data_IF_488527843623
#
_entry.id   IF_488527843623
#
_cell.length_a   1.000
_cell.length_b   1.000
_cell.length_c   1.000
_cell.angle_alpha   90.00
_cell.angle_beta   90.00
_cell.angle_gamma   90.00
#
_symmetry.space_group_name_H-M   'P 1'
#
loop_
_entity.id
_entity.type
_entity.pdbx_description
1 polymer ?
#
# COMPACT_ATOMS: atom_id res chain seq x y z
N UNK A 1 25.40 7.92 -32.25
CA UNK A 1 25.19 7.73 -31.00
C UNK A 1 25.59 8.97 -30.44
N UNK A 2 25.77 10.59 -31.15
CA UNK A 2 25.63 11.57 -29.93
C UNK A 2 24.37 12.31 -29.71
N UNK A 3 24.34 12.72 -28.40
CA UNK A 3 23.15 13.21 -28.32
C UNK A 3 23.99 14.23 -27.06
N UNK A 4 23.68 15.83 -27.24
CA UNK A 4 23.56 16.57 -26.77
C UNK A 4 22.98 16.88 -25.63
N UNK A 5 23.36 16.74 -24.08
CA UNK A 5 22.28 17.47 -22.79
C UNK A 5 22.12 18.81 -22.93
N UNK A 6 20.76 19.09 -22.83
CA UNK A 6 20.50 20.54 -23.52
C UNK A 6 19.83 21.14 -21.95
N UNK A 7 19.31 19.83 -20.91
CA UNK A 7 19.06 20.78 -19.70
C UNK A 7 18.56 19.37 -18.64
N UNK A 8 17.54 19.76 -18.09
CA UNK A 8 17.47 18.87 -16.66
C UNK A 8 15.97 19.51 -16.45
N UNK A 9 14.86 18.90 -16.01
CA UNK A 9 14.00 19.48 -15.82
C UNK A 9 13.38 18.16 -14.55
N UNK A 10 13.23 18.68 -12.95
CA UNK A 10 12.66 18.17 -12.57
C UNK A 10 11.28 18.51 -11.74
N UNK A 11 10.25 17.64 -11.68
CA UNK A 11 8.38 18.05 -11.38
C UNK A 11 9.01 17.33 -9.45
N UNK A 12 8.02 17.82 -8.58
CA UNK A 12 8.20 17.66 -7.68
C UNK A 12 6.58 17.78 -7.45
N UNK A 13 5.73 15.71 -7.20
CA UNK A 13 4.82 15.65 -6.68
C UNK A 13 4.30 15.77 -5.21
N UNK A 14 3.49 16.68 -4.78
CA UNK A 14 3.60 17.14 -3.63
C UNK A 14 2.14 16.72 -3.22
N UNK A 15 2.16 15.80 -1.80
CA UNK A 15 1.16 15.62 -0.92
C UNK A 15 0.39 16.64 -0.70
N UNK A 16 -0.86 15.91 -0.87
CA UNK A 16 -2.24 16.41 -0.42
C UNK A 16 -1.81 17.07 1.06
N UNK A 17 -2.31 17.91 1.70
CA UNK A 17 -2.31 18.59 3.14
C UNK A 17 -2.57 17.52 4.27
N UNK A 18 -1.82 17.63 4.82
CA UNK A 18 -2.20 16.67 6.17
C UNK A 18 -1.72 14.98 5.88
N UNK A 19 -1.41 14.52 4.96
CA UNK A 19 -1.11 13.29 4.41
C UNK A 19 -0.23 12.58 5.23
N UNK A 20 1.06 13.14 5.89
CA UNK A 20 2.13 12.68 7.06
C UNK A 20 1.18 12.41 8.21
N UNK A 21 0.74 13.34 8.43
CA UNK A 21 0.33 13.60 9.89
C UNK A 21 -0.90 12.08 10.40
N UNK A 22 -1.97 12.58 8.92
CA UNK A 22 -2.75 11.54 9.16
C UNK A 22 -2.70 9.92 8.87
N UNK A 23 -1.57 9.41 7.99
CA UNK A 23 -0.92 8.39 8.09
C UNK A 23 -0.34 8.27 9.50
N UNK A 24 0.35 9.10 10.04
CA UNK A 24 1.08 8.55 11.27
C UNK A 24 -0.45 8.37 12.47
N UNK A 25 -1.37 9.16 12.38
CA UNK A 25 -2.25 8.94 13.30
C UNK A 25 -3.09 7.77 13.08
N UNK A 26 -3.23 7.24 11.71
CA UNK A 26 -3.74 5.52 11.74
C UNK A 26 -3.23 4.63 12.22
N UNK A 27 -1.53 4.59 11.48
CA UNK A 27 -0.77 3.57 11.63
C UNK A 27 -0.71 3.52 13.82
N UNK A 28 -0.58 4.48 14.27
CA UNK A 28 -0.47 4.72 15.90
C UNK A 28 -2.08 4.61 16.47
N UNK A 29 -2.64 4.30 15.57
CA UNK A 29 -4.40 3.64 15.87
C UNK A 29 -4.19 2.61 15.97
N UNK A 30 -3.04 1.55 15.79
CA UNK A 30 -2.87 0.05 15.19
C UNK A 30 -3.36 -0.34 13.57
N UNK A 31 -4.28 0.82 13.09
CA UNK A 31 -4.34 0.49 11.67
C UNK A 31 -3.06 -0.12 10.92
N UNK A 32 -2.87 -0.71 10.14
CA UNK A 32 -1.83 -1.22 9.11
C UNK A 32 -1.81 -0.37 7.98
N UNK A 33 -1.11 0.38 7.28
CA UNK A 33 -1.19 1.16 5.92
C UNK A 33 -0.30 0.91 5.02
N UNK A 34 -0.63 0.27 3.82
CA UNK A 34 0.05 -0.30 2.37
C UNK A 34 -0.62 0.81 1.42
N UNK A 35 0.79 1.25 0.50
CA UNK A 35 0.45 1.85 -0.47
C UNK A 35 0.53 0.67 -1.88
N UNK A 36 -0.39 1.23 -2.47
CA UNK A 36 -0.42 0.31 -3.57
C UNK A 36 -0.40 1.06 -4.86
N UNK A 37 0.92 0.76 -5.57
CA UNK A 37 0.91 2.18 -7.06
C UNK A 37 1.57 1.93 -8.19
N UNK A 38 1.23 2.58 -9.04
CA UNK A 38 1.72 1.71 -10.91
C UNK A 38 3.36 2.37 -10.98
N UNK A 39 4.01 3.39 -9.70
CA UNK A 39 5.29 3.87 -10.07
C UNK A 39 5.84 3.17 -10.24
N UNK A 40 7.02 3.26 -10.20
CA UNK A 40 8.73 3.37 -10.14
C UNK A 40 8.93 2.88 -9.00
N UNK A 41 9.65 2.09 -8.51
CA UNK A 41 10.43 1.60 -7.10
C UNK A 41 10.42 2.74 -6.48
N UNK A 42 11.62 3.54 -6.80
CA UNK A 42 12.05 4.60 -6.43
C UNK A 42 11.42 5.13 -5.89
N UNK A 43 10.73 5.81 -7.14
CA UNK A 43 9.43 6.95 -6.47
C UNK A 43 8.68 6.30 -5.39
N UNK A 44 8.15 5.23 -5.38
CA UNK A 44 7.13 4.43 -4.49
C UNK A 44 8.00 4.68 -3.35
N UNK A 45 8.81 4.64 -3.39
CA UNK A 45 9.58 4.69 -1.85
C UNK A 45 9.43 5.85 -1.40
N UNK A 46 10.33 6.65 -2.29
CA UNK A 46 10.53 8.20 -1.89
C UNK A 46 9.06 8.66 -1.47
N UNK A 47 8.39 8.65 -2.26
CA UNK A 47 6.68 9.36 -1.37
C UNK A 47 6.44 8.60 -0.16
N UNK A 48 6.84 7.53 0.22
CA UNK A 48 6.12 6.40 1.26
C UNK A 48 7.43 7.16 2.77
N UNK A 49 8.55 7.69 2.26
CA UNK A 49 9.11 8.63 3.17
C UNK A 49 8.38 9.98 3.73
N UNK A 50 8.49 10.43 2.58
CA UNK A 50 7.68 12.02 2.35
C UNK A 50 6.11 11.93 3.16
N UNK A 51 5.16 11.10 2.95
CA UNK A 51 4.06 10.88 3.86
C UNK A 51 4.34 9.81 4.80
N UNK A 52 5.91 10.07 5.48
CA UNK A 52 5.95 9.05 6.83
C UNK A 52 5.41 8.11 7.19
N UNK A 53 4.93 7.13 5.79
CA UNK A 53 5.26 5.72 6.04
C UNK A 53 5.80 4.96 6.74
N UNK A 54 6.85 5.03 6.05
CA UNK A 54 8.05 5.24 6.39
C UNK A 54 8.87 6.14 7.13
N UNK A 55 9.32 5.89 8.40
CA UNK A 55 9.87 6.62 9.40
C UNK A 55 11.45 7.02 9.10
N UNK A 56 11.99 8.03 9.47
CA UNK A 56 13.87 7.90 9.34
C UNK A 56 14.20 7.12 9.55
N UNK A 57 14.29 6.22 10.35
CA UNK A 57 14.60 4.86 11.21
C UNK A 57 14.22 3.44 10.44
N UNK A 58 12.67 3.52 9.84
CA UNK A 58 12.50 2.31 9.53
C UNK A 58 13.22 1.61 8.43
N UNK A 59 13.72 0.52 9.22
CA UNK A 59 14.52 -0.64 7.93
C UNK A 59 13.90 -1.09 6.88
N UNK A 60 14.44 -0.78 5.41
CA UNK A 60 13.72 -1.09 4.20
C UNK A 60 13.79 -2.93 3.60
N UNK A 61 13.28 -3.72 3.58
CA UNK A 61 13.51 -4.75 2.89
C UNK A 61 12.73 -4.79 1.61
N UNK A 62 13.70 -5.43 0.16
CA UNK A 62 13.15 -5.54 -0.67
C UNK A 62 12.73 -7.03 -1.38
N UNK A 63 11.97 -7.02 -1.86
CA UNK A 63 11.73 -8.32 -2.61
C UNK A 63 11.19 -7.69 -3.89
N UNK A 64 12.26 -7.58 -4.79
CA UNK A 64 11.48 -6.66 -6.34
C UNK A 64 12.48 -7.27 -7.52
N UNK A 65 11.95 -7.42 -8.62
CA UNK A 65 12.42 -7.83 -9.96
C UNK A 65 12.78 -9.54 -10.12
N UNK A 66 12.05 -10.18 -9.58
CA UNK A 66 11.38 -11.16 -9.76
C UNK A 66 11.40 -11.92 -11.28
N UNK A 67 12.26 -12.50 -11.69
CA UNK A 67 12.01 -12.97 -13.18
C UNK A 67 11.56 -14.58 -13.45
N UNK A 68 10.71 -15.06 -12.71
CA UNK A 68 10.63 -16.40 -12.44
C UNK A 68 9.60 -17.02 -11.05
N UNK A 69 8.73 -17.77 -10.69
CA UNK A 69 8.05 -18.20 -9.55
C UNK A 69 8.99 -18.45 -8.42
N UNK A 70 10.52 -19.32 -8.74
CA UNK A 70 11.27 -19.56 -8.21
C UNK A 70 12.05 -18.37 -7.71
N UNK A 71 12.24 -17.21 -8.51
CA UNK A 71 12.97 -16.20 -8.30
C UNK A 71 12.02 -15.32 -7.00
N UNK A 72 10.79 -15.52 -7.35
CA UNK A 72 9.95 -14.99 -6.30
C UNK A 72 9.52 -15.66 -5.00
N UNK A 73 9.54 -16.73 -5.13
CA UNK A 73 9.91 -17.44 -3.51
C UNK A 73 11.29 -17.09 -2.29
N UNK A 74 12.42 -17.12 -3.40
CA UNK A 74 13.62 -16.65 -2.90
C UNK A 74 13.60 -15.25 -2.03
N UNK A 75 13.19 -14.54 -3.28
CA UNK A 75 13.23 -13.10 -2.32
C UNK A 75 12.51 -12.70 -1.45
N UNK A 76 11.14 -13.55 -1.63
CA UNK A 76 10.32 -13.45 -0.24
C UNK A 76 11.08 -14.01 0.79
N UNK A 77 11.52 -15.19 0.59
CA UNK A 77 12.22 -16.05 1.58
C UNK A 77 13.27 -15.25 2.31
N UNK A 78 13.96 -14.64 1.72
CA UNK A 78 15.49 -13.39 2.15
C UNK A 78 14.65 -12.05 2.52
N UNK A 79 13.53 -11.86 2.20
CA UNK A 79 12.71 -10.78 3.03
C UNK A 79 12.07 -10.98 4.49
N UNK A 80 11.69 -12.33 4.20
CA UNK A 80 11.23 -13.07 5.63
C UNK A 80 12.45 -12.86 6.57
N UNK A 81 13.48 -13.44 6.11
CA UNK A 81 14.56 -13.46 7.21
C UNK A 81 14.97 -12.30 7.52
N UNK A 82 15.73 -11.63 6.81
CA UNK A 82 15.50 -9.98 6.78
C UNK A 82 14.76 -9.28 7.99
N UNK A 83 13.29 -9.53 7.82
CA UNK A 83 12.41 -8.55 8.75
C UNK A 83 12.51 -9.88 10.32
N UNK A 84 12.22 -10.58 10.37
CA UNK A 84 12.45 -11.65 11.58
C UNK A 84 13.69 -10.96 12.27
N UNK A 85 15.06 -11.12 11.67
CA UNK A 85 16.13 -10.38 12.60
C UNK A 85 16.64 -9.13 12.87
N UNK A 86 15.14 -8.12 12.92
CA UNK A 86 15.02 -7.05 13.31
C UNK A 86 15.30 -6.65 14.41
N UNK A 87 16.09 -6.03 15.42
CA UNK A 87 15.63 -5.60 16.75
C UNK A 87 14.48 -5.50 17.32
N UNK A 88 14.08 -5.79 18.34
CA UNK A 88 12.98 -5.37 19.25
C UNK A 88 12.54 -3.94 19.01
N UNK A 89 11.78 -2.92 18.59
CA UNK A 89 11.20 -1.88 18.26
C UNK A 89 12.15 -1.30 17.03
N UNK A 90 12.41 -1.62 16.68
CA UNK A 90 13.06 -1.35 14.78
C UNK A 90 11.65 -1.55 14.25
N UNK A 91 11.09 -0.32 13.11
CA UNK A 91 9.89 -0.35 12.57
C UNK A 91 10.82 -1.08 10.78
N UNK A 92 10.22 -1.87 10.95
CA UNK A 92 10.76 -3.12 9.43
C UNK A 92 9.46 -2.01 8.48
N UNK A 93 10.31 -2.11 7.06
CA UNK A 93 8.84 -1.92 6.15
C UNK A 93 9.34 -2.71 4.51
N UNK A 94 8.28 -2.54 4.14
CA UNK A 94 8.77 -3.78 2.51
C UNK A 94 8.36 -3.04 1.87
N UNK A 95 8.64 -3.94 0.99
CA UNK A 95 8.45 -3.06 -0.74
C UNK A 95 8.46 -4.25 -1.81
N UNK A 96 7.70 -3.88 -2.26
CA UNK A 96 7.62 -5.19 -3.20
C UNK A 96 6.97 -4.75 -4.43
N UNK A 97 7.46 -5.53 -5.87
CA UNK A 97 7.14 -4.85 -7.09
C UNK A 97 6.08 -6.06 -7.85
N UNK A 98 5.04 -5.11 -8.91
CA UNK A 98 3.97 -6.10 -9.52
C UNK A 98 4.93 -7.01 -10.15
N UNK A 99 6.28 -7.63 -10.83
CA UNK A 99 7.10 -8.53 -11.06
C UNK A 99 6.63 -9.84 -10.16
N UNK A 100 7.52 -9.60 -8.81
CA UNK A 100 7.44 -10.34 -8.14
C UNK A 100 6.05 -10.79 -7.55
N UNK A 101 4.91 -10.37 -7.73
CA UNK A 101 3.81 -10.20 -6.92
C UNK A 101 3.12 -11.07 -8.27
N UNK A 102 3.05 -11.37 -9.41
CA UNK A 102 2.80 -11.55 -10.63
C UNK A 102 3.25 -12.74 -10.29
N UNK A 103 4.24 -13.31 -10.09
CA UNK A 103 5.06 -14.82 -10.18
C UNK A 103 4.50 -15.37 -8.71
N UNK A 104 4.40 -14.61 -7.88
CA UNK A 104 3.86 -15.11 -6.29
C UNK A 104 2.79 -15.25 -6.50
N UNK A 105 1.34 -14.74 -6.91
CA UNK A 105 -0.05 -15.30 -7.55
C UNK A 105 0.47 -16.71 -7.97
N UNK A 106 1.14 -16.99 -8.75
CA UNK A 106 1.11 -18.19 -9.18
C UNK A 106 1.08 -19.75 -8.88
N UNK A 107 1.93 -19.35 -7.02
CA UNK A 107 1.82 -20.01 -6.16
C UNK A 107 1.34 -19.71 -5.11
N UNK A 108 0.78 -21.14 -4.66
CA UNK A 108 0.63 -20.95 -2.90
C UNK A 108 1.08 -20.57 -2.10
N UNK A 109 2.15 -21.43 -1.70
CA UNK A 109 3.74 -20.56 -0.89
C UNK A 109 3.47 -18.98 -1.00
N UNK A 110 4.22 -19.08 -2.09
CA UNK A 110 4.37 -17.36 -2.45
C UNK A 110 3.19 -16.75 -2.18
N UNK A 111 2.30 -16.71 -2.38
CA UNK A 111 0.55 -16.20 -1.96
C UNK A 111 0.75 -16.29 -0.57
N UNK A 112 1.18 -17.26 0.28
CA UNK A 112 1.17 -17.09 1.59
C UNK A 112 2.42 -16.50 2.17
N UNK A 113 3.28 -16.76 2.09
CA UNK A 113 4.47 -15.25 2.40
C UNK A 113 4.65 -14.39 2.21
N UNK A 114 3.73 -14.00 0.71
CA UNK A 114 3.16 -12.32 1.03
C UNK A 114 2.53 -11.54 1.63
N UNK A 115 1.36 -12.90 1.86
CA UNK A 115 0.42 -12.60 3.27
C UNK A 115 1.16 -12.43 4.48
N UNK A 116 2.12 -13.35 5.10
CA UNK A 116 3.17 -13.32 6.25
C UNK A 116 3.91 -12.00 6.37
N UNK A 117 4.78 -11.68 5.28
CA UNK A 117 5.46 -10.59 5.20
C UNK A 117 4.91 -9.13 5.93
N UNK A 118 3.16 -9.14 4.93
CA UNK A 118 2.18 -8.05 4.89
C UNK A 118 1.83 -7.95 6.39
N UNK A 119 1.72 -9.26 7.29
CA UNK A 119 1.23 -8.72 8.76
C UNK A 119 2.51 -8.74 9.42
N UNK A 120 3.54 -8.97 8.87
CA UNK A 120 5.10 -8.54 9.82
C UNK A 120 5.80 -7.55 9.97
N UNK A 121 5.21 -6.95 8.61
CA UNK A 121 5.48 -5.69 8.50
C UNK A 121 4.57 -4.46 9.08
N UNK A 122 4.37 -3.53 9.80
CA UNK A 122 3.72 -2.27 9.68
C UNK A 122 3.08 -1.38 8.77
N UNK A 123 3.89 -1.49 7.53
CA UNK A 123 3.75 -0.46 6.59
C UNK A 123 4.81 -1.06 5.15
N UNK A 124 3.71 -1.52 3.86
CA UNK A 124 4.35 -2.06 2.96
C UNK A 124 3.90 -1.17 1.54
N UNK A 125 5.16 -1.48 0.91
CA UNK A 125 4.60 -0.37 -0.47
C UNK A 125 5.06 -1.71 -1.77
N UNK A 126 3.94 -1.60 -2.30
CA UNK A 126 3.89 -2.35 -3.77
C UNK A 126 3.54 -1.58 -4.98
N UNK A 127 5.13 -1.39 -5.26
CA UNK A 127 5.02 -0.96 -6.41
C UNK A 127 4.60 -1.16 -8.37
N UNK A 128 4.55 -0.29 -9.25
CA UNK A 128 4.81 -1.05 -10.44
C UNK A 128 3.53 -2.52 -10.54
N UNK A 129 2.58 -2.13 -10.08
CA UNK A 129 0.86 -2.65 -10.09
C UNK A 129 0.11 -2.34 -10.78
N UNK A 130 -0.53 -2.70 -11.87
CA UNK A 130 -1.79 -2.50 -12.10
C UNK A 130 -2.79 -3.00 -11.70
N UNK A 131 -3.91 -2.35 -12.63
CA UNK A 131 -5.10 -2.54 -11.36
C UNK A 131 -5.83 -4.18 -10.95
N UNK A 132 -5.17 -4.83 -11.70
CA UNK A 132 -6.11 -5.93 -11.27
C UNK A 132 -5.35 -6.73 -10.14
N UNK A 133 -3.71 -6.34 -10.26
CA UNK A 133 -2.60 -6.87 -8.91
C UNK A 133 -3.18 -5.88 -7.62
N UNK A 134 -3.60 -4.65 -7.79
CA UNK A 134 -3.96 -4.15 -6.47
C UNK A 134 -4.96 -4.63 -5.40
N UNK A 135 -6.20 -5.03 -6.60
CA UNK A 135 -7.52 -5.63 -5.99
C UNK A 135 -7.28 -7.49 -5.50
N UNK A 136 -6.06 -7.88 -6.05
CA UNK A 136 -5.93 -9.46 -5.56
C UNK A 136 -5.28 -9.71 -4.54
N UNK A 137 -4.26 -8.15 -3.85
CA UNK A 137 -3.83 -7.98 -3.01
C UNK A 137 -4.56 -8.07 -1.87
N UNK A 138 -5.81 -6.65 -2.04
CA UNK A 138 -6.76 -7.02 -1.06
C UNK A 138 -7.46 -7.75 -0.68
N UNK A 139 -7.85 -8.75 -1.99
CA UNK A 139 -8.46 -10.16 -1.73
C UNK A 139 -7.83 -10.91 -1.07
N UNK A 140 -6.47 -11.28 -1.65
CA UNK A 140 -5.76 -12.38 -0.64
C UNK A 140 -5.82 -11.64 1.26
N UNK A 141 -5.44 -10.77 1.27
CA UNK A 141 -5.42 -10.05 2.63
C UNK A 141 -7.14 -10.76 3.18
N UNK A 142 -8.23 -10.42 2.55
CA UNK A 142 -9.57 -10.77 3.00
C UNK A 142 -9.86 -12.19 3.33
N UNK A 143 -8.83 -12.96 1.78
CA UNK A 143 -9.35 -14.68 1.74
C UNK A 143 -8.30 -15.07 3.23
N UNK A 144 -7.41 -14.74 3.54
CA UNK A 144 -6.29 -15.14 4.55
C UNK A 144 -6.91 -15.24 6.34
N UNK A 145 -7.43 -13.80 6.22
CA UNK A 145 -8.28 -13.02 7.57
C UNK A 145 -9.68 -12.71 7.19
N UNK A 146 -10.51 -13.54 7.60
CA UNK A 146 -11.94 -13.94 7.55
C UNK A 146 -12.18 -12.46 8.68
N UNK A 147 -11.48 -12.74 9.91
CA UNK A 147 -12.21 -11.32 10.74
C UNK A 147 -11.36 -10.07 10.52
N UNK A 148 -10.30 -9.89 9.75
CA UNK A 148 -9.40 -8.45 9.59
C UNK A 148 -10.86 -7.74 8.46
N UNK A 149 -10.82 -6.71 9.06
CA UNK A 149 -11.44 -5.91 7.63
C UNK A 149 -10.14 -4.62 6.83
N UNK A 150 -10.87 -4.68 5.59
CA UNK A 150 -9.73 -4.55 5.00
C UNK A 150 -10.63 -3.42 4.32
N UNK A 151 -9.46 -1.50 4.09
CA UNK A 151 -10.24 -0.83 3.33
C UNK A 151 -9.35 -0.39 2.77
N UNK A 152 -10.09 -0.35 1.46
CA UNK A 152 -9.43 0.41 0.34
C UNK A 152 -9.53 2.24 -0.44
N UNK A 153 -8.51 2.66 -0.47
CA UNK A 153 -8.87 4.02 -1.09
C UNK A 153 -8.11 4.68 -1.80
N UNK A 154 -8.85 4.69 -2.95
CA UNK A 154 -8.32 5.17 -4.30
C UNK A 154 -8.81 6.79 -5.00
N UNK A 155 -8.65 7.51 -6.06
CA UNK A 155 -9.21 8.75 -6.31
C UNK A 155 -9.11 8.40 -8.16
N UNK A 156 -8.50 7.61 -8.67
CA UNK A 156 -8.50 7.34 -9.87
C UNK A 156 -9.59 6.16 -10.56
N UNK A 157 -9.46 5.76 -11.77
CA UNK A 157 -9.90 4.42 -12.32
C UNK A 157 -9.23 3.55 -11.99
N UNK A 158 -7.66 3.48 -12.00
CA UNK A 158 -6.83 2.55 -11.54
C UNK A 158 -7.27 2.04 -10.31
N UNK A 159 -7.64 2.74 -9.34
CA UNK A 159 -7.88 2.11 -8.01
C UNK A 159 -9.45 1.53 -8.08
N UNK A 160 -10.52 1.73 -8.67
CA UNK A 160 -12.13 1.50 -9.12
C UNK A 160 -11.83 -0.71 -8.44
N UNK A 161 -10.70 -1.40 -9.01
CA UNK A 161 -10.85 -2.51 -8.81
C UNK A 161 -10.77 -3.15 -7.49
N UNK A 162 -9.86 -2.16 -7.13
CA UNK A 162 -9.08 -2.04 -5.53
C UNK A 162 -10.27 -1.98 -4.35
N UNK A 163 -11.17 -0.87 -5.10
CA UNK A 163 -11.83 -0.23 -4.20
C UNK A 163 -13.01 -1.13 -3.98
N UNK A 164 -13.63 -1.82 -5.00
CA UNK A 164 -14.63 -2.68 -5.26
C UNK A 164 -14.17 -4.36 -4.14
N UNK A 165 -12.84 -4.59 -4.73
CA UNK A 165 -12.40 -5.43 -3.88
C UNK A 165 -12.22 -5.53 -2.22
N UNK A 166 -12.78 -4.54 -2.03
CA UNK A 166 -12.37 -4.15 -0.10
C UNK A 166 -13.39 -4.56 0.44
N UNK A 167 -13.94 -4.40 2.23
CA UNK A 167 -14.83 -4.36 2.69
C UNK A 167 -15.24 -2.99 2.62
N UNK A 168 -14.48 -2.22 2.96
CA UNK A 168 -15.21 -0.69 2.67
C UNK A 168 -14.22 -0.23 1.43
N UNK A 169 -14.90 0.86 0.94
CA UNK A 169 -14.37 1.47 -0.06
C UNK A 169 -14.30 2.79 0.23
N UNK A 170 -13.16 3.84 -0.06
CA UNK A 170 -13.47 5.26 -0.35
C UNK A 170 -12.53 5.44 -1.32
N UNK A 171 -13.69 6.56 -2.11
CA UNK A 171 -13.03 7.62 -2.67
C UNK A 171 -12.53 8.63 -2.82
N UNK A 172 -11.77 9.24 -3.07
CA UNK A 172 -11.28 10.56 -3.17
C UNK A 172 -11.58 11.28 -4.68
N UNK A 173 -12.60 12.63 -4.34
CA UNK A 173 -12.41 13.13 -5.52
C UNK A 173 -11.06 13.69 -6.01
N UNK A 174 -10.48 12.97 -6.95
CA UNK A 174 -9.56 13.56 -7.88
C UNK A 174 -10.02 14.64 -9.05
N UNK A 175 -9.00 15.20 -9.29
CA UNK A 175 -8.62 15.97 -10.43
C UNK A 175 -9.02 15.25 -11.86
N UNK A 176 -9.00 13.94 -12.14
CA UNK A 176 -8.57 13.54 -12.87
C UNK A 176 -9.89 12.88 -13.55
N UNK A 177 -10.66 12.73 -12.50
CA UNK A 177 -12.49 12.60 -12.80
C UNK A 177 -13.21 11.66 -11.59
N UNK A 178 -14.34 11.02 -11.57
CA UNK A 178 -14.98 10.88 -10.39
C UNK A 178 -15.11 9.22 -9.98
N UNK A 179 -14.86 8.40 -11.06
CA UNK A 179 -14.86 7.43 -11.12
C UNK A 179 -15.04 6.32 -10.07
N UNK A 180 -13.59 6.40 -8.93
CA UNK A 180 -13.08 6.13 -7.61
C UNK A 180 -14.72 6.26 -6.95
N UNK A 181 -14.77 8.01 -6.89
CA UNK A 181 -16.00 8.38 -6.18
C UNK A 181 -17.54 7.70 -6.18
N UNK A 182 -17.31 7.40 -7.97
CA UNK A 182 -18.87 6.65 -7.96
C UNK A 182 -19.23 4.98 -7.82
N UNK A 183 -17.73 4.52 -7.31
CA UNK A 183 -17.91 2.80 -7.37
C UNK A 183 -17.70 3.05 -5.48
N UNK A 184 -17.63 4.01 -4.95
CA UNK A 184 -17.16 3.66 -3.30
C UNK A 184 -18.25 3.88 -2.44
N UNK A 185 -17.68 3.41 -1.19
CA UNK A 185 -19.40 3.72 0.00
C UNK A 185 -19.00 4.72 0.24
N UNK A 186 -17.85 5.37 0.40
CA UNK A 186 -18.11 6.86 0.99
C UNK A 186 -16.55 7.80 0.34
N UNK A 187 -17.36 8.78 -0.11
CA UNK A 187 -16.75 9.72 -0.64
C UNK A 187 -16.29 10.90 0.29
N UNK A 188 -15.18 11.09 0.33
CA UNK A 188 -14.10 12.09 1.21
C UNK A 188 -13.52 13.08 0.24
N UNK A 189 -13.22 14.62 0.49
CA UNK A 189 -12.56 15.40 -0.59
C UNK A 189 -11.24 15.66 -0.60
N UNK A 190 -10.61 14.92 0.44
CA UNK A 190 -8.92 14.56 0.55
C UNK A 190 -8.56 13.73 1.84
N UNK A 191 -7.56 13.23 1.13
CA UNK A 191 -6.65 12.14 2.42
C UNK A 191 -7.12 12.34 3.97
N UNK A 192 -6.85 13.47 4.44
CA UNK A 192 -6.60 13.61 5.65
C UNK A 192 -7.99 13.52 6.27
N UNK A 193 -9.20 13.64 5.51
CA UNK A 193 -10.29 13.53 6.37
C UNK A 193 -10.35 12.09 6.96
N UNK A 194 -9.77 10.80 6.70
CA UNK A 194 -9.93 9.55 6.83
C UNK A 194 -9.45 9.81 8.50
N UNK A 195 -8.76 10.32 8.72
CA UNK A 195 -8.55 10.25 10.84
C UNK A 195 -9.78 10.48 10.98
N UNK A 196 -10.84 11.39 10.99
CA UNK A 196 -12.32 12.08 11.29
C UNK A 196 -13.79 10.58 11.41
N UNK A 197 -13.06 10.21 9.90
CA UNK A 197 -13.80 8.99 9.39
C UNK A 197 -13.97 7.85 9.84
N UNK A 198 -12.66 7.67 10.47
CA UNK A 198 -12.32 6.19 10.74
C UNK A 198 -12.54 6.20 12.54
N UNK A 199 -11.82 7.33 13.31
CA UNK A 199 -11.56 7.11 14.44
C UNK A 199 -12.12 8.26 15.38
N UNK A 200 -13.34 9.00 14.73
CA UNK A 200 -14.46 9.62 15.57
C UNK A 200 -15.57 8.81 14.80
N UNK A 201 -16.10 8.46 13.68
CA UNK A 201 -17.14 7.97 12.68
C UNK A 201 -17.48 6.59 12.67
N UNK A 202 -16.11 6.02 12.35
CA UNK A 202 -16.23 4.63 12.56
C UNK A 202 -16.18 3.82 13.97
N UNK A 203 -14.99 4.81 14.64
CA UNK A 203 -15.30 3.93 16.63
C UNK A 203 -17.32 4.34 16.81
N UNK A 204 -17.39 5.61 17.13
CA UNK A 204 -18.88 5.55 17.14
C UNK A 204 -19.68 4.97 16.83
N UNK A 205 -19.91 4.55 15.55
CA UNK A 205 -20.64 3.39 14.78
C UNK A 205 -21.03 2.36 15.23
N UNK A 206 -19.66 1.51 15.55
CA UNK A 206 -19.63 0.45 15.61
C UNK A 206 -19.76 0.17 17.18
N UNK A 207 -19.38 1.41 17.96
CA UNK A 207 -19.84 0.80 19.64
C UNK A 207 -21.40 1.07 19.40
N UNK A 208 -22.12 1.47 18.83
CA UNK A 208 -23.69 2.32 18.42
C UNK A 208 -24.23 0.86 18.37
N UNK A 209 -23.44 -0.41 17.44
CA UNK A 209 -24.39 -0.91 16.96
C UNK A 209 -24.19 -2.08 17.53
N UNK A 210 -22.80 -2.33 18.64
CA UNK A 210 -22.52 -3.76 18.92
C UNK A 210 -23.02 -3.34 20.89
#
# INVERSE_FOLDING_TARGET
>A
TELTLVGLTAVEDRLQDGVPQAIQTVKDAGVRVWVLTGDKTETAVDIAKSCALFGPSTQLTYAVNADSTESSIALLEVAKKALNSLEAGVDGGLVLDGTTIKFALESAEATSLIYELGIASRSCVCCRLSPMQKRLLVELVRHKSPTTITLAIGDGANDVPMIEGAHVGIGIRGKEGAQAVQVSDIAISQFRFIVPLLLCHGRRAYRRVA
#
